data_IF_788661548464
#
_entry.id   IF_788661548464
#
_cell.length_a   1.000
_cell.length_b   1.000
_cell.length_c   1.000
_cell.angle_alpha   90.00
_cell.angle_beta   90.00
_cell.angle_gamma   90.00
#
_symmetry.space_group_name_H-M   'P 1'
#
loop_
_entity.id
_entity.type
_entity.pdbx_description
1 polymer ?
#
# COMPACT_ATOMS: atom_id res chain seq x y z
N UNK A 1 -8.21 -17.13 -18.84
CA UNK A 1 -7.79 -15.70 -18.95
C UNK A 1 -8.33 -14.78 -17.48
N UNK A 2 -9.30 -15.13 -17.16
CA UNK A 2 -9.67 -14.18 -15.29
C UNK A 2 -8.57 -14.76 -14.73
N UNK A 3 -8.02 -15.83 -14.38
CA UNK A 3 -6.58 -16.24 -13.41
C UNK A 3 -5.97 -15.43 -13.74
N UNK A 4 -5.09 -14.70 -14.85
CA UNK A 4 -3.90 -14.43 -14.86
C UNK A 4 -4.12 -13.14 -14.66
N UNK A 5 -5.34 -12.48 -14.52
CA UNK A 5 -5.40 -11.11 -14.34
C UNK A 5 -5.70 -11.22 -13.05
N UNK A 6 -6.43 -11.99 -12.33
CA UNK A 6 -6.43 -11.85 -10.92
C UNK A 6 -5.23 -12.45 -9.99
N UNK A 7 -4.11 -13.12 -10.69
CA UNK A 7 -3.10 -12.93 -10.23
C UNK A 7 -2.37 -11.56 -10.01
N UNK A 8 -2.16 -11.13 -11.28
CA UNK A 8 -1.26 -9.69 -11.32
C UNK A 8 -1.85 -8.79 -10.45
N UNK A 9 -3.36 -9.27 -9.73
CA UNK A 9 -3.61 -8.06 -9.27
C UNK A 9 -3.32 -8.76 -7.47
N UNK A 10 -3.49 -10.21 -7.31
CA UNK A 10 -2.45 -10.80 -5.85
C UNK A 10 -0.87 -10.30 -5.92
N UNK A 11 -0.20 -10.04 -7.23
CA UNK A 11 1.19 -9.46 -6.92
C UNK A 11 0.71 -7.60 -6.69
N UNK A 12 0.19 -7.24 -7.16
CA UNK A 12 0.15 -5.52 -7.03
C UNK A 12 0.21 -5.35 -5.54
N UNK A 13 -1.22 -6.27 -4.90
CA UNK A 13 -1.81 -6.24 -3.43
C UNK A 13 -0.45 -6.42 -2.41
N UNK A 14 0.42 -7.58 -2.70
CA UNK A 14 1.47 -7.76 -2.11
C UNK A 14 1.96 -6.98 -1.93
N UNK A 15 3.23 -6.16 -2.86
CA UNK A 15 4.15 -5.07 -3.35
C UNK A 15 2.77 -3.53 -2.32
N UNK A 16 1.78 -3.69 -2.64
CA UNK A 16 1.05 -2.52 -1.73
C UNK A 16 1.25 -2.56 -0.23
N UNK A 17 0.94 -3.96 0.19
CA UNK A 17 1.12 -4.44 1.38
C UNK A 17 2.32 -4.44 2.12
N UNK A 18 3.48 -4.66 1.30
CA UNK A 18 4.82 -4.08 1.17
C UNK A 18 5.46 -2.94 1.96
N UNK A 19 5.05 -1.97 0.65
CA UNK A 19 5.28 -0.33 1.07
C UNK A 19 4.61 -0.05 2.26
N UNK A 20 3.40 -0.33 2.60
CA UNK A 20 2.54 0.19 3.84
C UNK A 20 3.47 -0.36 4.63
N UNK A 21 3.97 -1.27 4.88
CA UNK A 21 4.35 -1.74 6.33
C UNK A 21 5.83 -1.50 6.38
N UNK A 22 6.96 -1.30 5.47
CA UNK A 22 7.83 0.08 4.96
C UNK A 22 7.82 1.07 6.00
N UNK A 23 6.76 1.87 5.64
CA UNK A 23 6.01 3.29 5.64
C UNK A 23 5.44 3.04 7.18
N UNK A 24 4.74 2.03 7.84
CA UNK A 24 4.76 1.84 9.10
C UNK A 24 5.85 1.52 10.10
N UNK A 25 7.16 0.86 9.52
CA UNK A 25 8.48 0.77 9.82
C UNK A 25 9.00 2.03 10.26
N UNK A 26 9.21 3.25 9.05
CA UNK A 26 9.47 4.10 9.22
C UNK A 26 9.18 4.89 10.41
N UNK A 27 7.63 5.07 10.72
CA UNK A 27 7.16 5.54 11.48
C UNK A 27 7.18 5.32 12.87
N UNK A 28 7.46 3.94 12.80
CA UNK A 28 7.52 3.45 14.37
C UNK A 28 9.03 3.76 14.80
N UNK A 29 9.70 3.42 13.79
CA UNK A 29 11.74 4.01 14.23
C UNK A 29 11.71 5.49 14.45
N UNK A 30 10.41 6.39 14.44
CA UNK A 30 10.26 7.95 14.78
C UNK A 30 11.36 8.54 13.99
N UNK A 31 11.34 7.96 12.14
CA UNK A 31 11.62 8.57 11.38
C UNK A 31 10.33 9.24 10.90
N UNK A 32 10.67 10.87 11.69
CA UNK A 32 9.82 12.24 11.25
C UNK A 32 10.37 12.52 10.37
N UNK A 33 10.03 12.33 9.27
CA UNK A 33 10.29 12.41 7.61
C UNK A 33 10.40 13.89 7.45
N UNK A 34 11.32 15.04 8.60
CA UNK A 34 11.79 16.50 8.75
C UNK A 34 13.11 16.21 7.39
N UNK A 35 13.05 15.76 6.13
CA UNK A 35 13.89 15.66 5.07
C UNK A 35 13.94 16.79 4.28
N UNK A 36 14.31 18.22 4.74
CA UNK A 36 14.29 19.35 4.12
C UNK A 36 13.12 19.89 2.72
N UNK A 37 12.12 20.43 3.74
CA UNK A 37 11.45 21.17 2.42
C UNK A 37 10.20 20.81 2.21
N UNK A 38 9.63 19.34 2.08
CA UNK A 38 7.87 18.87 2.04
C UNK A 38 8.05 17.74 3.99
N UNK A 39 7.22 18.22 4.68
CA UNK A 39 7.44 17.72 5.45
C UNK A 39 6.11 16.05 4.79
N UNK A 40 6.66 15.14 4.88
CA UNK A 40 6.16 13.67 4.25
C UNK A 40 5.40 13.32 5.43
N UNK A 41 4.04 13.46 4.75
CA UNK A 41 3.01 12.89 5.88
C UNK A 41 2.98 11.10 5.66
N UNK A 42 3.82 10.77 6.37
CA UNK A 42 3.79 9.08 6.30
C UNK A 42 1.97 8.83 6.76
N UNK A 43 1.85 9.38 7.80
CA UNK A 43 0.22 9.18 7.68
C UNK A 43 -0.75 9.15 6.56
N UNK A 44 -0.82 10.28 5.51
CA UNK A 44 -1.65 9.86 4.14
C UNK A 44 -0.94 9.35 3.37
N UNK A 45 0.10 8.92 3.27
CA UNK A 45 1.24 7.71 2.62
C UNK A 45 0.74 7.04 2.89
N UNK A 46 0.78 6.46 4.36
CA UNK A 46 -0.12 5.16 4.72
C UNK A 46 -1.89 4.63 4.15
N UNK A 47 -2.52 5.97 4.80
CA UNK A 47 -4.08 5.65 4.44
C UNK A 47 -4.14 5.95 3.13
N UNK A 48 -3.40 5.87 1.96
CA UNK A 48 -3.18 5.95 0.91
C UNK A 48 -3.27 5.03 0.07
N UNK A 49 -1.95 4.31 1.16
CA UNK A 49 -1.63 2.71 0.27
C UNK A 49 -2.70 1.49 0.89
N UNK A 50 -3.60 1.82 2.17
CA UNK A 50 -4.20 1.30 2.91
C UNK A 50 -5.75 1.04 1.67
N UNK A 51 -6.18 2.28 1.49
CA UNK A 51 -7.11 2.26 0.16
C UNK A 51 -6.69 1.83 -0.94
N UNK A 52 -5.82 1.80 -1.75
CA UNK A 52 -5.41 0.60 -2.79
C UNK A 52 -5.54 -0.79 -2.39
N UNK A 53 -5.11 -0.90 -1.02
CA UNK A 53 -5.04 -2.67 -0.58
C UNK A 53 -6.95 -2.51 -0.60
N UNK A 54 -7.50 -2.20 -0.13
CA UNK A 54 -8.95 -2.59 0.05
C UNK A 54 -9.56 -2.23 -1.61
N UNK A 55 -9.21 -1.54 -2.29
CA UNK A 55 -9.62 -1.40 -3.70
C UNK A 55 -9.41 -3.02 -4.46
N UNK A 56 -8.43 -3.46 -4.15
CA UNK A 56 -7.69 -4.37 -4.77
C UNK A 56 -8.63 -5.93 -4.63
N UNK A 57 -8.46 -5.43 -2.72
CA UNK A 57 -9.34 -7.00 -2.47
C UNK A 57 -10.93 -6.92 -2.98
N UNK A 58 -11.49 -5.61 -2.98
CA UNK A 58 -12.80 -5.96 -3.49
C UNK A 58 -12.97 -6.00 -5.45
N UNK A 59 -11.56 -5.79 -5.58
CA UNK A 59 -11.68 -6.41 -7.01
C UNK A 59 -11.52 -7.79 -7.49
N UNK A 60 -10.51 -8.22 -6.45
CA UNK A 60 -10.37 -9.36 -6.58
C UNK A 60 -11.52 -10.44 -6.11
N UNK A 61 -11.97 -9.89 -5.27
CA UNK A 61 -13.32 -10.67 -4.79
C UNK A 61 -14.48 -11.06 -5.84
N UNK A 62 -14.76 -9.68 -6.75
CA UNK A 62 -15.18 -9.35 -7.64
C UNK A 62 -14.78 -10.45 -8.46
N UNK A 63 -13.78 -10.76 -9.04
CA UNK A 63 -13.34 -11.72 -10.10
C UNK A 63 -13.27 -13.22 -9.34
N UNK A 64 -13.85 -13.67 -8.17
CA UNK A 64 -13.83 -14.56 -7.95
C UNK A 64 -15.34 -15.64 -8.18
#
# INVERSE_FOLDING_TARGET
MNDDFRLKLIKIRGEKIAHRNELLAMKMQGIDAKQIGEVIDLDDMIAREQLAIDTLDDTIARLS
#
